data_IF_425029637695
#
_entry.id   IF_425029637695
#
_cell.length_a   1.000
_cell.length_b   1.000
_cell.length_c   1.000
_cell.angle_alpha   90.00
_cell.angle_beta   90.00
_cell.angle_gamma   90.00
#
_symmetry.space_group_name_H-M   'P 1'
#
loop_
_entity.id
_entity.type
_entity.pdbx_description
1 polymer ?
#
# COMPACT_ATOMS: atom_id res chain seq x y z
N UNK A 1 18.26 18.67 -4.98
CA UNK A 1 16.84 19.13 -5.13
C UNK A 1 15.64 17.88 -4.26
N UNK A 2 15.22 17.80 -3.33
CA UNK A 2 14.62 16.90 -2.59
C UNK A 2 13.52 17.33 -1.76
N UNK A 3 12.85 18.18 -3.29
CA UNK A 3 11.19 18.16 -2.59
C UNK A 3 10.16 17.18 -2.93
N UNK A 4 9.72 16.50 -1.90
CA UNK A 4 8.94 15.16 -1.93
C UNK A 4 8.32 15.79 -3.44
N UNK A 5 8.10 14.95 -4.35
CA UNK A 5 6.77 14.72 -5.55
C UNK A 5 5.34 14.45 -4.80
N UNK A 6 4.55 15.06 -4.61
CA UNK A 6 3.13 15.00 -4.45
C UNK A 6 2.56 14.56 -5.57
N UNK A 7 1.38 13.02 -5.55
CA UNK A 7 1.11 12.10 -6.47
C UNK A 7 -0.30 11.81 -6.03
N UNK A 8 -1.38 12.37 -6.85
CA UNK A 8 -2.94 11.97 -6.37
C UNK A 8 -3.35 11.28 -7.97
N UNK A 9 -3.96 10.37 -7.62
CA UNK A 9 -4.30 9.19 -8.53
C UNK A 9 -5.94 9.45 -8.53
N UNK A 10 -6.39 9.14 -9.47
CA UNK A 10 -8.18 8.63 -10.02
C UNK A 10 -7.84 7.38 -10.92
N UNK A 11 -9.76 7.40 -11.23
CA UNK A 11 -9.82 6.12 -11.49
C UNK A 11 -9.04 6.02 -13.48
N UNK A 12 -9.22 7.52 -14.07
CA UNK A 12 -8.98 8.59 -15.21
C UNK A 12 -7.31 9.17 -15.31
N UNK A 13 -7.10 9.57 -14.16
CA UNK A 13 -5.75 10.45 -14.28
C UNK A 13 -4.64 9.45 -13.11
N UNK A 14 -3.70 10.75 -13.42
CA UNK A 14 -2.51 10.61 -12.37
C UNK A 14 -1.86 12.35 -12.62
N UNK A 15 -1.88 12.92 -11.50
CA UNK A 15 -1.83 14.50 -11.01
C UNK A 15 -0.36 14.51 -10.09
N UNK A 16 1.03 14.82 -11.15
CA UNK A 16 2.27 14.45 -10.17
C UNK A 16 2.33 16.22 -10.55
N UNK A 17 2.94 16.87 -9.32
CA UNK A 17 3.53 18.05 -8.93
C UNK A 17 5.30 17.81 -8.93
N UNK A 18 5.84 18.69 -10.09
CA UNK A 18 7.12 18.54 -9.83
C UNK A 18 7.63 20.03 -9.60
N UNK A 19 8.99 19.63 -9.41
CA UNK A 19 9.43 21.66 -8.97
C UNK A 19 10.07 21.50 -10.54
N UNK A 20 9.62 21.31 -11.89
CA UNK A 20 10.34 21.70 -13.17
C UNK A 20 9.44 20.74 -14.13
N UNK A 21 9.09 21.66 -14.86
CA UNK A 21 8.03 21.25 -16.26
C UNK A 21 9.42 19.96 -16.77
N UNK A 22 7.97 18.74 -16.98
CA UNK A 22 8.89 17.31 -17.46
C UNK A 22 7.74 17.09 -18.23
N UNK A 23 7.73 16.61 -19.72
CA UNK A 23 7.16 16.32 -20.45
C UNK A 23 6.40 14.75 -20.47
N UNK A 24 5.18 14.62 -19.98
CA UNK A 24 4.54 13.41 -19.61
C UNK A 24 4.68 12.17 -20.27
N UNK A 25 5.27 12.40 -21.52
CA UNK A 25 5.81 11.27 -21.83
C UNK A 25 7.33 10.46 -21.17
N UNK A 26 7.78 11.36 -20.73
CA UNK A 26 9.48 11.05 -20.19
C UNK A 26 9.12 10.35 -18.89
N UNK A 27 7.64 10.76 -17.94
CA UNK A 27 7.64 10.03 -16.93
C UNK A 27 7.12 8.79 -17.13
N UNK A 28 6.25 8.58 -18.12
CA UNK A 28 5.51 7.48 -18.68
C UNK A 28 6.60 6.50 -19.71
N UNK A 29 7.88 6.55 -19.98
CA UNK A 29 8.75 6.07 -20.46
C UNK A 29 9.66 5.40 -18.97
N UNK A 30 9.80 6.00 -18.01
CA UNK A 30 10.61 5.52 -16.32
C UNK A 30 9.93 3.65 -16.11
N UNK A 31 8.42 3.50 -16.68
CA UNK A 31 7.44 2.15 -16.28
C UNK A 31 7.85 1.20 -17.63
N UNK A 32 8.77 0.59 -17.69
CA UNK A 32 9.07 -0.24 -19.01
C UNK A 32 8.06 -1.44 -18.68
N UNK A 33 7.24 -1.86 -19.95
CA UNK A 33 6.03 -3.54 -19.47
C UNK A 33 7.02 -4.41 -18.65
N UNK A 34 7.94 -4.88 -19.26
CA UNK A 34 8.90 -5.99 -18.67
C UNK A 34 9.50 -5.71 -16.88
N UNK A 35 9.28 -4.64 -17.12
CA UNK A 35 9.48 -3.88 -14.97
C UNK A 35 8.45 -4.08 -14.32
N UNK A 36 7.26 -3.56 -14.80
CA UNK A 36 6.26 -3.47 -14.45
C UNK A 36 5.75 -3.94 -12.85
N UNK A 37 5.96 -5.58 -12.78
CA UNK A 37 5.80 -6.74 -11.72
C UNK A 37 6.98 -6.19 -10.72
N UNK A 38 7.75 -6.66 -11.14
CA UNK A 38 9.37 -5.95 -10.12
C UNK A 38 9.00 -4.13 -9.34
N UNK A 39 8.21 -2.80 -10.08
CA UNK A 39 8.11 -1.94 -9.82
C UNK A 39 6.64 -1.84 -9.11
N UNK A 40 5.91 -2.82 -9.03
CA UNK A 40 5.05 -2.97 -8.14
C UNK A 40 5.77 -3.60 -6.66
N UNK A 41 5.74 -5.21 -6.70
CA UNK A 41 6.59 -5.49 -5.74
C UNK A 41 7.49 -4.99 -4.66
N UNK A 42 7.75 -4.02 -5.43
CA UNK A 42 8.86 -3.26 -4.42
C UNK A 42 8.68 -2.30 -3.69
N UNK A 43 7.18 -1.70 -3.79
CA UNK A 43 6.76 -0.35 -3.30
C UNK A 43 4.90 -1.25 -2.84
N UNK A 44 4.19 -1.96 -3.59
CA UNK A 44 3.25 -2.63 -3.17
C UNK A 44 2.59 -2.69 -1.43
N UNK A 45 3.82 -3.70 -1.36
CA UNK A 45 3.22 -3.96 0.16
C UNK A 45 3.56 -2.89 1.31
N UNK A 46 4.18 -2.20 1.00
CA UNK A 46 4.33 -0.49 1.71
C UNK A 46 3.03 0.69 1.83
N UNK A 47 2.00 0.35 0.36
CA UNK A 47 1.21 1.05 0.42
C UNK A 47 -0.15 0.88 0.82
N UNK A 48 -0.89 2.20 1.15
CA UNK A 48 -2.49 1.55 2.13
C UNK A 48 -3.42 0.76 1.77
N UNK A 49 -3.22 0.76 0.78
CA UNK A 49 -3.95 -0.71 -0.44
C UNK A 49 -4.18 -2.02 -0.05
N UNK A 50 -2.50 -2.12 -0.36
CA UNK A 50 -1.98 -3.65 0.22
C UNK A 50 -2.38 -4.27 1.95
N UNK A 51 -2.48 -3.18 2.61
CA UNK A 51 -2.54 -3.00 3.98
C UNK A 51 -3.84 -3.13 4.20
N UNK A 52 -4.93 -2.84 3.36
CA UNK A 52 -6.56 -2.74 3.48
C UNK A 52 -6.79 -4.36 3.53
N UNK A 53 -5.96 -4.60 2.10
CA UNK A 53 -6.56 -6.05 1.18
C UNK A 53 -5.72 -7.26 2.29
N UNK A 54 -4.35 -6.73 2.63
CA UNK A 54 -4.12 -7.69 3.77
C UNK A 54 -4.79 -8.21 4.89
N UNK A 55 -5.66 -7.01 5.72
CA UNK A 55 -6.35 -7.02 6.79
C UNK A 55 -8.14 -7.84 6.50
N UNK A 56 -8.38 -7.10 5.45
CA UNK A 56 -9.52 -8.22 5.10
C UNK A 56 -9.26 -9.33 4.95
N UNK A 57 -8.03 -10.53 4.24
CA UNK A 57 -7.58 -11.58 4.10
C UNK A 57 -7.59 -12.16 5.05
N UNK A 58 -6.13 -11.53 5.98
CA UNK A 58 -6.37 -12.43 7.80
C UNK A 58 -7.60 -12.02 8.31
N UNK A 59 -8.61 -11.17 8.00
CA UNK A 59 -9.84 -11.40 9.04
C UNK A 59 -10.60 -12.74 8.50
N UNK A 60 -10.38 -12.83 7.10
CA UNK A 60 -11.35 -14.16 6.50
C UNK A 60 -10.58 -15.48 6.90
N UNK A 61 -9.85 -15.51 7.04
CA UNK A 61 -8.33 -16.61 6.89
C UNK A 61 -8.52 -16.64 8.84
N UNK A 62 -9.24 -16.18 9.80
CA UNK A 62 -9.25 -16.25 11.13
C UNK A 62 -7.82 -16.37 11.67
N UNK A 63 -7.15 -15.31 11.21
CA UNK A 63 -5.42 -14.96 11.98
C UNK A 63 -5.46 -14.06 12.80
N UNK A 64 -6.73 -13.29 12.75
CA UNK A 64 -6.78 -12.01 13.26
C UNK A 64 -8.05 -12.23 14.70
N UNK A 65 -7.39 -12.24 15.96
CA UNK A 65 -8.36 -12.63 17.03
C UNK A 65 -9.29 -12.13 17.12
N UNK A 66 -10.60 -12.57 17.51
CA UNK A 66 -11.75 -12.09 17.64
C UNK A 66 -12.19 -11.87 18.23
N UNK A 67 -13.06 -10.55 19.15
CA UNK A 67 -14.14 -10.41 20.00
C UNK A 67 -14.54 -11.57 20.25
N UNK A 68 -15.10 -11.51 21.72
CA UNK A 68 -15.95 -12.93 22.34
C UNK A 68 -17.12 -12.87 21.16
N UNK A 69 -17.55 -13.82 21.00
CA UNK A 69 -18.92 -14.56 20.71
C UNK A 69 -20.23 -13.46 20.36
N UNK A 70 -20.00 -12.55 20.96
CA UNK A 70 -21.24 -11.80 20.68
C UNK A 70 -21.10 -9.72 20.83
N UNK A 71 -19.54 -9.84 20.32
CA UNK A 71 -19.03 -8.40 20.27
C UNK A 71 -18.31 -8.38 19.06
N UNK A 72 -18.33 -7.31 18.15
CA UNK A 72 -17.82 -7.05 17.15
C UNK A 72 -16.29 -5.81 17.57
N UNK A 73 -15.32 -6.45 17.23
CA UNK A 73 -13.65 -6.15 17.29
C UNK A 73 -14.12 -5.07 16.82
N UNK A 74 -13.77 -3.35 17.98
CA UNK A 74 -13.22 -2.21 17.21
C UNK A 74 -12.82 -2.19 15.96
N UNK A 75 -12.87 -1.36 15.01
CA UNK A 75 -11.91 -1.26 13.85
C UNK A 75 -10.60 -0.86 13.69
N UNK A 76 -10.37 -0.18 14.95
CA UNK A 76 -8.89 0.51 15.44
C UNK A 76 -8.13 -0.85 16.10
N UNK A 77 -8.90 -1.62 16.93
CA UNK A 77 -8.50 -2.79 16.98
C UNK A 77 -7.86 -3.71 16.28
N UNK A 78 -8.96 -3.85 15.11
CA UNK A 78 -8.44 -4.73 14.22
C UNK A 78 -7.17 -4.27 13.29
N UNK A 79 -7.54 -2.71 12.66
CA UNK A 79 -6.35 -2.43 12.38
C UNK A 79 -5.26 -2.38 12.86
N UNK A 80 -4.95 -2.24 14.03
CA UNK A 80 -3.66 -2.41 15.41
C UNK A 80 -3.20 -4.41 14.91
N UNK A 81 -4.44 -4.58 15.06
CA UNK A 81 -3.63 -6.01 14.94
C UNK A 81 -3.04 -6.97 13.34
N UNK A 82 -3.92 -6.01 12.67
CA UNK A 82 -3.46 -6.56 11.33
C UNK A 82 -2.46 -5.92 10.98
N UNK A 83 -1.65 -4.76 11.30
CA UNK A 83 -0.40 -4.28 10.99
C UNK A 83 0.96 -5.12 11.94
N UNK A 84 0.58 -5.12 13.22
CA UNK A 84 1.33 -6.39 13.81
C UNK A 84 1.39 -7.99 13.28
N UNK A 85 0.66 -8.30 12.86
CA UNK A 85 0.16 -9.19 11.55
C UNK A 85 1.33 -8.82 10.67
N UNK A 86 1.61 -8.30 10.06
CA UNK A 86 2.15 -8.05 8.66
C UNK A 86 3.45 -7.54 9.17
N UNK A 87 3.79 -6.76 10.25
CA UNK A 87 5.06 -6.91 10.34
C UNK A 87 5.33 -7.64 10.49
N UNK A 88 4.81 -8.85 11.84
CA UNK A 88 5.60 -10.27 11.23
C UNK A 88 6.49 -11.20 10.31
N UNK A 89 5.39 -10.97 8.99
CA UNK A 89 5.53 -11.53 7.60
C UNK A 89 6.11 -10.90 6.75
N UNK A 90 6.50 -9.78 6.95
CA UNK A 90 7.47 -8.66 6.41
C UNK A 90 8.39 -7.83 7.47
N UNK A 91 9.06 -8.39 8.45
CA UNK A 91 9.63 -8.14 9.02
C UNK A 91 10.69 -6.80 8.82
N UNK A 92 10.49 -5.30 9.11
CA UNK A 92 11.00 -4.35 8.64
C UNK A 92 12.82 -5.12 8.93
N UNK A 93 13.22 -5.68 7.75
CA UNK A 93 14.40 -5.97 7.64
C UNK A 93 15.62 -4.60 6.78
N UNK A 94 16.29 -4.15 7.74
CA UNK A 94 17.31 -3.39 6.40
C UNK A 94 18.40 -4.02 5.72
#
# INVERSE_FOLDING_TARGET
LGQPVTIEHDNDSLMISLPQEVEARRLLELVRPERLEQLLRSRLERTGFFGARFRESAGRALLLPRASFRRRTPLWLNRQRSKKLLERIFPRTG
#
